data_IF_053410081328
#
_entry.id   IF_053410081328
#
_cell.length_a   1.000
_cell.length_b   1.000
_cell.length_c   1.000
_cell.angle_alpha   90.00
_cell.angle_beta   90.00
_cell.angle_gamma   90.00
#
_symmetry.space_group_name_H-M   'P 1'
#
loop_
_entity.id
_entity.type
_entity.pdbx_description
1 polymer ?
#
# COMPACT_ATOMS: atom_id res chain seq x y z
N UNK A 1 44.36 45.62 0.77
CA UNK A 1 44.56 46.53 -0.14
C UNK A 1 42.45 47.55 -0.09
N UNK A 2 42.46 47.81 0.30
CA UNK A 2 40.89 48.73 0.45
C UNK A 2 40.33 48.92 -1.25
N UNK A 3 38.83 48.88 -1.16
CA UNK A 3 38.37 49.83 -2.24
C UNK A 3 36.95 49.52 -1.78
N UNK A 4 35.75 49.78 -0.76
CA UNK A 4 35.10 50.87 -0.51
C UNK A 4 34.15 51.13 -1.53
N UNK A 5 32.55 51.00 -1.34
CA UNK A 5 31.43 51.88 -1.75
C UNK A 5 31.60 52.72 -2.82
N UNK A 6 30.07 52.46 -3.51
CA UNK A 6 29.30 53.34 -3.61
C UNK A 6 27.56 53.37 -3.58
N UNK A 7 27.45 53.56 -3.07
CA UNK A 7 25.68 54.13 -3.14
C UNK A 7 25.76 55.30 -3.78
N UNK A 8 24.61 55.12 -5.09
CA UNK A 8 23.71 55.82 -5.28
C UNK A 8 22.67 56.18 -5.16
N UNK A 9 22.22 57.65 -3.85
CA UNK A 9 21.19 58.16 -3.89
C UNK A 9 20.48 58.19 -4.96
N UNK A 10 18.96 57.78 -5.29
CA UNK A 10 18.12 59.22 -6.72
C UNK A 10 17.18 59.20 -6.15
N UNK A 11 17.24 61.04 -5.68
CA UNK A 11 16.04 61.38 -5.02
C UNK A 11 15.35 61.59 -6.41
N UNK A 12 14.08 60.95 -5.71
CA UNK A 12 12.57 61.50 -7.03
C UNK A 12 12.38 62.86 -6.88
N UNK A 13 12.53 63.38 -7.50
CA UNK A 13 11.42 64.83 -7.66
C UNK A 13 9.81 65.33 -7.93
N UNK A 14 9.26 65.24 -6.82
CA UNK A 14 7.47 65.45 -7.53
C UNK A 14 7.34 66.24 -8.01
N UNK A 15 7.47 66.28 -9.38
CA UNK A 15 6.36 67.84 -9.65
C UNK A 15 4.69 67.62 -9.51
N UNK A 16 4.20 68.61 -9.09
CA UNK A 16 2.87 69.11 -8.58
C UNK A 16 2.49 69.40 -10.23
N UNK A 17 1.65 68.80 -10.64
CA UNK A 17 0.93 69.50 -12.19
C UNK A 17 -0.38 69.34 -11.76
N UNK A 18 -1.05 70.32 -11.19
CA UNK A 18 -2.43 70.22 -11.28
C UNK A 18 -3.45 70.64 -12.47
N UNK A 19 -4.06 69.94 -13.24
CA UNK A 19 -4.75 69.75 -14.14
C UNK A 19 -6.13 69.78 -13.65
N UNK A 20 -7.18 70.31 -13.65
CA UNK A 20 -8.73 69.90 -13.38
C UNK A 20 -9.10 69.46 -14.62
N UNK A 21 -9.61 68.40 -14.88
CA UNK A 21 -10.39 67.71 -16.19
C UNK A 21 -11.38 66.44 -15.84
N UNK A 22 -12.74 66.92 -15.88
CA UNK A 22 -13.41 65.98 -15.34
C UNK A 22 -13.34 64.68 -16.25
N UNK A 23 -13.44 63.70 -15.62
CA UNK A 23 -13.26 62.50 -16.11
C UNK A 23 -11.95 61.05 -15.66
N UNK A 24 -11.31 61.23 -14.65
CA UNK A 24 -10.53 60.80 -14.12
C UNK A 24 -11.42 59.37 -13.93
N UNK A 25 -11.32 57.90 -14.40
CA UNK A 25 -11.25 56.72 -14.40
C UNK A 25 -10.26 56.33 -13.11
N UNK A 26 -10.97 56.43 -11.83
CA UNK A 26 -10.01 56.13 -11.23
C UNK A 26 -9.70 54.61 -11.33
N UNK A 27 -8.68 54.12 -12.37
CA UNK A 27 -8.76 52.68 -11.86
C UNK A 27 -8.48 51.96 -10.26
N UNK A 28 -9.38 51.65 -9.52
CA UNK A 28 -9.10 50.91 -8.57
C UNK A 28 -8.36 49.31 -8.95
N UNK A 29 -7.29 49.15 -8.26
CA UNK A 29 -6.95 47.97 -8.14
C UNK A 29 -7.38 47.16 -6.88
N UNK A 30 -7.63 45.68 -7.40
CA UNK A 30 -7.89 45.03 -6.26
C UNK A 30 -7.03 44.47 -5.19
N UNK A 31 -7.05 44.07 -4.36
CA UNK A 31 -6.22 43.56 -3.25
C UNK A 31 -5.64 42.14 -4.05
N UNK A 32 -3.88 41.97 -3.95
CA UNK A 32 -3.86 40.76 -4.71
C UNK A 32 -3.70 39.29 -3.45
N UNK A 33 -4.35 38.25 -4.13
CA UNK A 33 -3.97 37.04 -3.20
C UNK A 33 -3.02 37.00 -2.66
N UNK A 34 -3.12 35.92 -1.51
CA UNK A 34 -1.60 36.25 -0.68
C UNK A 34 -1.46 34.47 -0.48
N UNK A 35 -0.71 33.78 0.52
CA UNK A 35 -0.32 32.69 0.97
C UNK A 35 -0.74 31.61 0.01
N UNK A 36 -0.09 32.05 -1.22
CA UNK A 36 -0.14 30.68 -2.17
C UNK A 36 0.64 29.53 -1.54
N UNK A 37 -0.37 28.55 -1.44
CA UNK A 37 0.54 27.23 -2.07
C UNK A 37 0.28 26.35 -3.18
N UNK A 38 1.30 25.28 -3.66
CA UNK A 38 0.96 24.79 -4.71
C UNK A 38 1.36 23.06 -4.68
N UNK A 39 0.48 22.02 -4.63
CA UNK A 39 0.96 20.52 -4.66
C UNK A 39 0.50 19.78 -5.67
N UNK A 40 1.56 19.38 -5.97
CA UNK A 40 1.74 18.21 -7.39
C UNK A 40 0.64 17.03 -6.72
N UNK A 41 0.42 16.63 -7.84
CA UNK A 41 0.12 15.14 -8.01
C UNK A 41 0.82 14.71 -8.94
N UNK A 42 -0.15 13.26 -9.54
CA UNK A 42 0.86 12.65 -10.59
C UNK A 42 0.87 13.41 -12.31
N UNK A 43 -0.14 13.64 -12.73
CA UNK A 43 -0.20 14.50 -13.94
C UNK A 43 -1.14 15.89 -13.33
N UNK A 44 -1.20 16.37 -12.28
CA UNK A 44 -2.18 17.95 -11.76
C UNK A 44 -1.09 18.31 -10.38
N UNK A 45 -1.76 19.69 -10.35
CA UNK A 45 -1.90 20.43 -8.98
C UNK A 45 -2.64 21.41 -8.42
N UNK A 46 -2.38 21.21 -7.47
CA UNK A 46 -3.56 21.82 -6.74
C UNK A 46 -2.84 23.31 -6.16
N UNK A 47 -3.19 24.43 -6.84
CA UNK A 47 -3.25 25.97 -6.19
C UNK A 47 -3.94 26.41 -5.01
N UNK A 48 -3.79 26.54 -3.78
CA UNK A 48 -4.16 27.42 -2.80
C UNK A 48 -3.83 28.70 -2.58
N UNK A 49 -4.85 29.41 -2.28
CA UNK A 49 -4.47 30.83 -2.12
C UNK A 49 -5.75 31.91 -0.74
N UNK A 50 -4.62 32.59 -0.15
CA UNK A 50 -5.71 33.34 0.79
C UNK A 50 -6.78 34.72 -0.15
N UNK A 51 -8.11 34.34 0.36
CA UNK A 51 -8.48 35.57 -0.33
C UNK A 51 -8.55 37.00 0.33
N UNK A 52 -8.19 38.34 0.10
CA UNK A 52 -7.85 39.23 0.57
C UNK A 52 -8.55 40.30 -0.21
N UNK A 53 -9.56 40.00 -0.93
CA UNK A 53 -10.39 41.14 -1.56
C UNK A 53 -11.96 40.69 -0.87
N UNK A 54 -13.13 41.95 -0.82
CA UNK A 54 -14.13 41.74 -0.61
C UNK A 54 -14.78 42.63 -1.83
N UNK A 55 -14.43 42.68 -3.02
CA UNK A 55 -15.14 43.43 -4.04
C UNK A 55 -14.99 42.66 -4.99
N UNK A 56 -13.80 41.61 -5.28
CA UNK A 56 -14.25 40.95 -6.16
C UNK A 56 -15.81 40.32 -7.09
N UNK A 57 -15.61 39.69 -8.24
CA UNK A 57 -15.92 39.33 -8.68
C UNK A 57 -15.77 37.66 -9.05
N UNK A 58 -14.65 37.36 -9.08
CA UNK A 58 -14.07 36.29 -8.97
C UNK A 58 -12.51 35.99 -9.19
N UNK A 59 -11.83 34.83 -9.67
CA UNK A 59 -10.33 34.72 -10.05
C UNK A 59 -10.45 34.07 -11.50
N UNK A 60 -9.42 34.69 -12.16
CA UNK A 60 -8.91 34.10 -13.55
C UNK A 60 -7.50 33.04 -12.96
N UNK A 61 -7.55 32.10 -13.46
CA UNK A 61 -6.37 31.45 -13.01
C UNK A 61 -4.98 30.79 -14.14
N UNK A 62 -3.85 30.98 -14.10
CA UNK A 62 -3.33 30.86 -15.17
C UNK A 62 -1.90 29.75 -15.04
N UNK A 63 -1.20 29.30 -16.11
CA UNK A 63 -0.45 28.09 -16.14
C UNK A 63 0.48 29.14 -17.44
N UNK A 64 1.74 28.49 -16.91
CA UNK A 64 2.87 28.81 -16.97
C UNK A 64 3.36 30.38 -18.33
N UNK A 65 2.76 31.24 -16.88
CA UNK A 65 2.85 32.49 -17.00
C UNK A 65 2.16 33.22 -18.63
N UNK A 66 0.89 32.28 -19.08
CA UNK A 66 0.17 32.33 -20.20
C UNK A 66 -0.34 33.71 -19.94
N UNK A 67 -0.76 34.61 -21.15
CA UNK A 67 -1.49 36.42 -21.11
C UNK A 67 -2.60 35.80 -20.58
N UNK A 68 -3.56 34.50 -21.44
CA UNK A 68 -4.90 34.40 -20.99
C UNK A 68 -5.09 33.02 -19.98
N UNK A 69 -6.20 33.56 -19.22
CA UNK A 69 -6.32 32.57 -18.07
C UNK A 69 -6.83 31.38 -18.60
N UNK A 70 -6.32 29.66 -18.14
CA UNK A 70 -7.07 28.45 -18.37
C UNK A 70 -8.34 28.33 -17.63
N UNK A 71 -8.60 29.40 -16.84
CA UNK A 71 -10.43 29.33 -16.08
C UNK A 71 -10.61 30.64 -15.52
N UNK A 72 -11.51 30.36 -15.05
CA UNK A 72 -12.37 31.93 -14.49
C UNK A 72 -13.26 31.61 -13.22
N UNK A 73 -13.12 31.22 -12.02
CA UNK A 73 -13.58 31.02 -10.82
C UNK A 73 -14.66 32.45 -10.24
N UNK A 74 -15.85 31.31 -9.50
CA UNK A 74 -16.12 32.71 -8.99
C UNK A 74 -15.69 33.30 -7.61
N UNK A 75 -16.40 34.15 -7.29
CA UNK A 75 -16.34 35.03 -5.97
C UNK A 75 -15.62 34.08 -4.89
N UNK A 76 -14.95 34.75 -3.83
CA UNK A 76 -14.69 33.83 -3.10
C UNK A 76 -13.35 32.57 -3.18
N UNK A 77 -13.74 32.24 -4.20
CA UNK A 77 -12.93 30.93 -4.47
C UNK A 77 -11.39 31.42 -4.00
N UNK A 78 -10.99 30.23 -3.35
CA UNK A 78 -9.61 29.58 -2.71
C UNK A 78 -8.43 28.80 -3.23
N UNK A 79 -9.10 28.08 -4.44
CA UNK A 79 -8.25 26.99 -4.60
C UNK A 79 -9.03 26.27 -6.18
N UNK A 80 -7.81 25.53 -6.68
CA UNK A 80 -8.26 25.52 -8.14
C UNK A 80 -7.18 24.41 -8.90
N UNK A 81 -7.33 23.43 -8.92
CA UNK A 81 -6.73 21.89 -9.43
C UNK A 81 -6.64 22.11 -11.04
N UNK A 82 -4.96 22.45 -11.59
CA UNK A 82 -4.85 22.07 -13.13
C UNK A 82 -4.79 20.58 -13.22
N UNK A 83 -5.18 19.97 -14.34
CA UNK A 83 -4.82 18.85 -14.58
C UNK A 83 -4.45 18.71 -16.02
N UNK A 84 -3.98 17.15 -16.35
CA UNK A 84 -3.09 17.25 -17.55
C UNK A 84 -2.00 17.53 -17.75
N UNK A 85 -1.28 17.69 -17.23
CA UNK A 85 0.03 18.73 -16.43
C UNK A 85 1.09 17.26 -17.15
N UNK A 86 2.19 17.52 -17.84
CA UNK A 86 3.20 16.36 -18.13
C UNK A 86 3.45 15.99 -16.87
N UNK A 87 4.22 14.66 -16.69
CA UNK A 87 5.27 14.10 -15.52
C UNK A 87 6.73 15.05 -15.83
N UNK A 88 7.55 14.92 -14.79
CA UNK A 88 8.14 15.53 -14.60
C UNK A 88 8.76 16.73 -15.23
N UNK A 89 7.49 17.81 -15.18
CA UNK A 89 7.64 18.87 -15.43
C UNK A 89 7.35 19.99 -14.55
N UNK A 90 8.05 21.44 -14.95
CA UNK A 90 7.89 22.13 -13.64
C UNK A 90 6.89 23.06 -14.71
N UNK A 91 5.93 23.64 -13.64
CA UNK A 91 5.16 24.55 -13.84
C UNK A 91 5.13 25.91 -12.89
N UNK A 92 4.39 27.12 -13.00
CA UNK A 92 4.08 28.25 -13.26
C UNK A 92 2.54 28.37 -12.45
N UNK A 93 2.08 28.18 -11.56
CA UNK A 93 0.64 28.30 -11.73
C UNK A 93 0.01 29.95 -11.02
N UNK A 94 -0.54 30.62 -11.57
CA UNK A 94 -0.68 32.15 -11.09
C UNK A 94 -2.69 32.07 -11.06
N UNK A 95 -2.58 33.58 -9.97
CA UNK A 95 -4.24 33.17 -10.11
C UNK A 95 -4.35 34.98 -9.89
N UNK A 96 -5.09 35.94 -10.13
CA UNK A 96 -5.48 37.05 -10.29
C UNK A 96 -6.63 37.09 -10.02
N UNK A 97 -7.52 37.85 -8.50
CA UNK A 97 -8.52 38.60 -8.99
C UNK A 97 -9.36 39.63 -9.46
N UNK A 98 -10.39 39.51 -10.30
CA UNK A 98 -10.76 40.56 -11.32
C UNK A 98 -12.73 40.79 -10.78
N UNK A 99 -12.27 42.07 -10.94
CA UNK A 99 -13.97 42.67 -10.32
C UNK A 99 -14.78 43.65 -11.39
N UNK A 100 -15.50 44.42 -10.77
CA UNK A 100 -16.04 45.50 -11.93
C UNK A 100 -15.30 46.36 -12.20
N UNK A 101 -15.63 46.45 -13.44
CA UNK A 101 -15.41 47.88 -14.74
C UNK A 101 -13.45 47.73 -14.95
N UNK A 102 -13.51 46.31 -15.27
CA UNK A 102 -12.14 45.75 -15.70
C UNK A 102 -11.19 46.48 -14.67
N UNK A 103 -11.47 46.08 -13.42
CA UNK A 103 -10.05 46.35 -11.91
C UNK A 103 -10.00 44.72 -12.08
N UNK A 104 -8.67 44.93 -11.70
CA UNK A 104 -7.84 43.52 -11.69
C UNK A 104 -6.74 43.72 -10.36
N UNK A 105 -6.48 42.51 -9.67
CA UNK A 105 -5.43 42.28 -9.02
C UNK A 105 -4.01 42.23 -9.73
N UNK A 106 -2.50 42.15 -9.27
CA UNK A 106 -1.95 41.73 -9.67
C UNK A 106 -1.52 39.96 -9.76
N UNK A 107 -1.37 39.79 -10.92
CA UNK A 107 -0.91 38.35 -10.92
C UNK A 107 0.10 37.65 -10.00
N UNK A 108 -0.34 37.10 -9.00
CA UNK A 108 0.27 36.60 -8.31
C UNK A 108 0.72 34.83 -8.48
N UNK A 109 1.77 33.83 -8.35
CA UNK A 109 2.31 32.58 -8.86
C UNK A 109 3.05 31.86 -7.60
N UNK A 110 3.02 30.93 -8.24
CA UNK A 110 3.32 29.50 -7.15
C UNK A 110 3.78 28.63 -8.15
N UNK A 111 5.63 28.16 -7.75
CA UNK A 111 5.97 27.17 -8.45
C UNK A 111 5.43 25.58 -7.83
N UNK A 112 5.61 25.27 -8.92
CA UNK A 112 5.18 23.05 -8.34
C UNK A 112 5.91 22.74 -9.69
N UNK A 113 6.59 21.43 -8.80
CA UNK A 113 7.28 20.54 -10.27
C UNK A 113 6.43 19.39 -9.67
N UNK A 114 5.92 18.54 -11.00
CA UNK A 114 5.58 17.36 -10.91
C UNK A 114 6.32 16.19 -11.05
N UNK A 115 6.00 15.10 -10.57
CA UNK A 115 6.83 14.40 -9.70
C UNK A 115 6.96 13.62 -11.29
N UNK A 116 8.30 12.99 -11.92
CA UNK A 116 8.45 12.46 -13.15
C UNK A 116 8.06 11.18 -12.77
N UNK A 117 7.67 10.44 -14.42
CA UNK A 117 6.92 9.26 -14.19
C UNK A 117 8.05 8.28 -13.62
N UNK A 118 7.84 7.44 -12.40
CA UNK A 118 8.98 6.24 -12.10
C UNK A 118 8.93 5.87 -13.36
N UNK A 119 10.15 5.44 -14.48
CA UNK A 119 9.89 4.58 -15.59
C UNK A 119 9.95 2.98 -14.82
N UNK A 120 8.83 2.23 -15.65
CA UNK A 120 8.82 1.25 -15.49
C UNK A 120 10.42 0.16 -15.49
N UNK A 121 10.87 0.14 -14.00
CA UNK A 121 12.03 -0.59 -14.18
C UNK A 121 12.47 -1.68 -15.16
N UNK A 122 13.22 -1.48 -15.70
CA UNK A 122 13.47 -2.58 -17.25
C UNK A 122 13.42 -3.13 -16.58
N UNK A 123 13.02 -4.18 -17.05
CA UNK A 123 12.77 -5.81 -16.56
C UNK A 123 13.78 -6.34 -16.68
N UNK A 124 14.57 -6.91 -15.89
CA UNK A 124 16.23 -6.63 -15.98
C UNK A 124 16.50 -8.01 -15.91
N UNK A 125 15.71 -8.82 -15.64
CA UNK A 125 16.17 -10.45 -15.53
C UNK A 125 14.66 -11.03 -16.27
N UNK A 126 14.58 -12.11 -17.53
CA UNK A 126 13.55 -12.99 -17.79
C UNK A 126 13.26 -13.47 -16.09
N UNK A 127 11.70 -13.82 -15.79
CA UNK A 127 11.59 -14.45 -14.84
C UNK A 127 12.05 -15.96 -14.61
N UNK A 128 12.91 -15.91 -13.52
CA UNK A 128 13.77 -17.20 -13.37
C UNK A 128 12.71 -18.13 -12.94
N UNK A 129 11.91 -18.62 -12.70
CA UNK A 129 10.47 -19.28 -12.58
C UNK A 129 9.42 -18.66 -13.03
N UNK A 130 8.97 -18.84 -14.25
CA UNK A 130 7.54 -18.49 -14.65
C UNK A 130 6.78 -19.43 -14.47
N UNK A 131 5.67 -19.28 -13.57
CA UNK A 131 4.35 -20.37 -13.49
C UNK A 131 3.24 -20.36 -14.19
N UNK A 132 2.48 -21.18 -14.82
CA UNK A 132 1.67 -20.61 -15.21
C UNK A 132 -0.08 -20.44 -14.22
N UNK A 133 -0.60 -19.43 -14.71
CA UNK A 133 -1.66 -19.45 -13.50
C UNK A 133 -2.68 -20.05 -13.74
N UNK A 134 -3.58 -20.79 -12.43
CA UNK A 134 -4.36 -21.07 -12.72
C UNK A 134 -5.89 -20.45 -12.49
N UNK A 135 -6.38 -20.50 -13.19
CA UNK A 135 -7.85 -19.81 -13.50
C UNK A 135 -8.97 -20.85 -13.60
N UNK A 136 -10.50 -20.44 -12.67
CA UNK A 136 -11.82 -21.13 -12.57
C UNK A 136 -12.69 -20.75 -12.80
N UNK A 137 -13.57 -21.36 -12.79
CA UNK A 137 -15.36 -20.74 -13.30
C UNK A 137 -15.46 -20.22 -11.80
N UNK A 138 -15.47 -19.08 -11.64
CA UNK A 138 -15.72 -18.56 -10.27
C UNK A 138 -17.34 -17.66 -10.31
N UNK A 139 -18.20 -18.39 -9.39
CA UNK A 139 -19.74 -17.94 -9.34
C UNK A 139 -19.47 -16.94 -7.88
N UNK A 140 -20.50 -15.50 -8.25
CA UNK A 140 -20.35 -14.74 -7.28
C UNK A 140 -21.63 -15.46 -5.89
N UNK A 141 -20.91 -15.05 -4.88
CA UNK A 141 -22.02 -15.63 -3.46
C UNK A 141 -22.39 -14.24 -3.01
N UNK A 142 -24.23 -14.47 -3.24
CA UNK A 142 -24.83 -12.92 -2.16
C UNK A 142 -24.50 -13.54 -1.30
N UNK A 143 -23.67 -12.51 -0.55
CA UNK A 143 -23.90 -12.44 1.16
C UNK A 143 -25.24 -11.15 1.27
N UNK A 144 -26.16 -11.55 2.59
CA UNK A 144 -27.00 -10.12 2.74
C UNK A 144 -26.00 -9.23 3.63
N UNK A 145 -25.95 -7.88 3.72
CA UNK A 145 -25.11 -6.70 4.66
C UNK A 145 -24.07 -6.48 4.18
N UNK A 146 -23.43 -6.98 3.21
CA UNK A 146 -22.58 -6.90 2.45
C UNK A 146 -22.70 -5.19 1.51
N UNK A 147 -21.87 -4.45 1.33
CA UNK A 147 -22.08 -3.20 -0.09
C UNK A 147 -21.44 -3.75 -0.77
N UNK A 148 -22.42 -3.22 -2.25
CA UNK A 148 -21.90 -3.30 -3.30
C UNK A 148 -20.49 -3.43 -3.67
N UNK A 149 -19.96 -2.63 -3.04
CA UNK A 149 -17.93 -2.61 -3.53
C UNK A 149 -17.52 -3.98 -2.84
N UNK A 150 -17.70 -4.65 -1.72
CA UNK A 150 -17.21 -5.62 -1.57
C UNK A 150 -18.28 -7.39 -2.38
N UNK A 151 -17.13 -7.79 -3.25
CA UNK A 151 -17.59 -9.07 -3.94
C UNK A 151 -17.07 -10.34 -3.11
N UNK A 152 -17.74 -11.47 -3.04
CA UNK A 152 -17.29 -13.09 -2.71
C UNK A 152 -17.58 -13.71 -4.28
N UNK A 153 -16.59 -14.42 -4.61
CA UNK A 153 -16.77 -15.28 -5.39
C UNK A 153 -16.50 -16.49 -4.62
N UNK A 154 -17.09 -17.85 -5.21
CA UNK A 154 -16.38 -19.56 -4.90
C UNK A 154 -16.24 -20.02 -6.59
N UNK A 155 -15.38 -21.56 -5.98
CA UNK A 155 -15.59 -22.09 -7.14
C UNK A 155 -15.38 -23.58 -6.68
N UNK A 156 -15.89 -24.52 -7.26
CA UNK A 156 -15.94 -26.00 -6.77
C UNK A 156 -15.10 -26.78 -8.17
N UNK A 157 -14.61 -26.08 -9.28
CA UNK A 157 -13.75 -26.44 -10.08
C UNK A 157 -12.69 -27.43 -9.32
N UNK A 158 -11.97 -28.34 -10.68
CA UNK A 158 -10.98 -29.45 -10.27
C UNK A 158 -9.98 -28.35 -10.05
N UNK A 159 -8.63 -29.02 -9.01
CA UNK A 159 -7.27 -28.57 -9.11
C UNK A 159 -6.84 -28.84 -9.61
N UNK A 160 -5.59 -29.60 -10.79
CA UNK A 160 -4.88 -30.28 -11.06
C UNK A 160 -5.95 -31.95 -11.35
N UNK A 161 -7.15 -32.07 -11.51
CA UNK A 161 -8.10 -33.19 -11.17
C UNK A 161 -8.44 -33.26 -9.86
N UNK A 162 -8.18 -32.77 -8.97
CA UNK A 162 -8.69 -32.89 -7.49
C UNK A 162 -9.90 -32.39 -7.16
N UNK A 163 -10.63 -32.81 -6.46
CA UNK A 163 -11.42 -32.16 -5.66
C UNK A 163 -10.74 -31.16 -4.80
N UNK A 164 -11.85 -29.72 -5.25
CA UNK A 164 -11.34 -28.62 -4.95
C UNK A 164 -12.70 -27.20 -4.50
N UNK A 165 -12.30 -26.54 -3.30
CA UNK A 165 -13.61 -25.72 -3.05
C UNK A 165 -12.66 -24.38 -2.62
N UNK A 166 -12.84 -23.22 -3.07
CA UNK A 166 -12.59 -21.89 -2.71
C UNK A 166 -13.09 -20.92 -2.64
N UNK A 167 -13.15 -19.69 -1.98
CA UNK A 167 -13.35 -18.71 -2.06
C UNK A 167 -12.48 -17.56 -2.41
N UNK A 168 -12.87 -16.69 -2.68
CA UNK A 168 -11.99 -14.95 -2.42
C UNK A 168 -13.31 -13.79 -2.32
N UNK A 169 -12.67 -12.63 -1.55
CA UNK A 169 -12.98 -11.24 -1.28
C UNK A 169 -12.68 -10.57 -2.13
N UNK A 170 -13.22 -9.80 -2.71
CA UNK A 170 -12.51 -8.68 -3.21
C UNK A 170 -13.53 -7.18 -3.12
N UNK A 171 -12.49 -5.96 -3.08
CA UNK A 171 -12.43 -4.74 -2.27
C UNK A 171 -11.69 -3.72 -2.83
N UNK A 172 -11.96 -2.24 -3.31
CA UNK A 172 -11.17 -1.60 -3.73
C UNK A 172 -11.17 -0.44 -2.28
N UNK A 173 -9.41 -0.39 -2.25
CA UNK A 173 -9.11 -0.45 -0.32
C UNK A 173 -9.90 1.61 -0.50
N UNK A 174 -9.85 1.99 -1.95
CA UNK A 174 -10.19 3.50 -1.84
C UNK A 174 -11.87 3.59 -1.39
N UNK A 175 -12.36 2.70 -1.77
CA UNK A 175 -13.82 2.21 -0.67
C UNK A 175 -14.20 1.63 0.48
N UNK A 176 -13.17 0.49 0.60
CA UNK A 176 -13.59 -0.24 1.84
C UNK A 176 -11.80 0.24 2.98
N UNK A 177 -11.98 0.10 4.28
CA UNK A 177 -10.73 0.15 5.22
C UNK A 177 -9.95 -1.41 5.10
N UNK A 178 -9.00 -1.55 4.61
CA UNK A 178 -8.44 -2.93 4.91
C UNK A 178 -7.34 -3.08 6.40
N UNK A 179 -7.56 -3.44 7.29
CA UNK A 179 -7.53 -3.62 8.63
C UNK A 179 -6.81 -4.75 9.14
N UNK A 180 -5.95 -4.83 10.08
CA UNK A 180 -5.51 -6.27 10.61
C UNK A 180 -6.19 -6.35 11.96
N UNK A 181 -6.68 -6.91 12.20
CA UNK A 181 -6.71 -6.74 14.48
C UNK A 181 -6.00 -7.83 14.87
N UNK A 182 -5.80 -7.52 16.11
CA UNK A 182 -5.29 -8.31 17.14
C UNK A 182 -5.81 -8.04 18.53
N UNK A 183 -6.09 -9.19 19.13
CA UNK A 183 -6.62 -8.99 20.16
C UNK A 183 -6.20 -8.70 21.83
N UNK A 184 -4.88 -8.48 21.44
CA UNK A 184 -3.80 -8.33 22.42
C UNK A 184 -3.36 -9.25 23.61
N UNK A 185 -2.23 -8.59 23.94
CA UNK A 185 -1.70 -9.43 25.59
C UNK A 185 -1.36 -10.94 24.75
N UNK A 186 -1.10 -11.29 23.96
CA UNK A 186 -0.80 -13.05 23.38
C UNK A 186 -2.26 -13.73 23.42
N UNK A 187 -3.29 -13.10 23.26
CA UNK A 187 -4.79 -13.37 23.45
C UNK A 187 -4.86 -14.08 22.28
N UNK A 188 -6.01 -14.73 21.79
CA UNK A 188 -6.57 -15.92 20.65
C UNK A 188 -7.83 -15.12 20.83
N UNK A 189 -8.73 -14.77 19.42
CA UNK A 189 -10.16 -15.34 19.76
C UNK A 189 -10.68 -15.55 18.35
N UNK A 190 -11.76 -16.08 18.03
CA UNK A 190 -12.24 -16.60 17.03
C UNK A 190 -12.30 -15.18 16.04
N UNK A 191 -12.55 -15.82 14.64
CA UNK A 191 -12.51 -14.77 13.67
C UNK A 191 -13.84 -14.39 13.75
N UNK A 192 -15.04 -14.91 13.79
CA UNK A 192 -16.80 -14.31 14.43
C UNK A 192 -16.40 -12.93 15.52
N UNK A 193 -15.53 -13.60 16.31
CA UNK A 193 -15.31 -12.65 17.96
C UNK A 193 -14.80 -11.52 17.56
N UNK A 194 -13.71 -11.81 16.85
CA UNK A 194 -13.03 -10.35 16.06
C UNK A 194 -13.65 -9.89 15.81
N UNK A 195 -14.48 -9.94 14.50
CA UNK A 195 -15.45 -9.30 13.74
C UNK A 195 -16.51 -8.71 14.44
N UNK A 196 -17.10 -9.10 15.37
CA UNK A 196 -18.01 -8.70 16.24
C UNK A 196 -17.39 -7.70 17.40
N UNK A 197 -16.24 -7.76 17.92
CA UNK A 197 -15.25 -6.87 18.61
C UNK A 197 -15.20 -5.55 17.92
N UNK A 198 -14.75 -5.46 16.79
CA UNK A 198 -14.58 -4.60 15.80
C UNK A 198 -15.86 -3.40 15.04
N UNK A 199 -17.02 -4.48 14.99
CA UNK A 199 -18.43 -3.80 14.57
C UNK A 199 -18.36 -3.30 13.82
N UNK A 200 -17.61 -2.97 12.69
CA UNK A 200 -17.65 -2.31 11.44
C UNK A 200 -17.06 -3.43 10.17
N UNK A 201 -16.80 -4.51 10.96
CA UNK A 201 -16.22 -5.42 9.77
C UNK A 201 -17.26 -6.46 8.83
N UNK A 202 -17.01 -6.26 7.66
CA UNK A 202 -17.48 -6.85 6.53
C UNK A 202 -16.99 -8.32 5.88
N UNK A 203 -15.77 -8.57 5.80
CA UNK A 203 -15.28 -9.74 5.88
C UNK A 203 -14.06 -9.70 6.27
N UNK A 204 -13.90 -11.21 6.75
CA UNK A 204 -12.33 -11.21 7.89
C UNK A 204 -11.78 -12.72 7.74
N UNK A 205 -10.86 -12.77 7.06
CA UNK A 205 -10.21 -14.19 7.20
C UNK A 205 -8.50 -14.04 8.18
N UNK A 206 -8.52 -15.65 8.76
CA UNK A 206 -7.46 -15.40 9.74
C UNK A 206 -5.86 -14.99 9.25
N UNK A 207 -5.30 -14.50 9.92
CA UNK A 207 -3.96 -14.00 9.82
C UNK A 207 -2.74 -14.61 9.40
N UNK A 208 -1.73 -14.48 9.91
CA UNK A 208 -0.28 -14.68 10.09
C UNK A 208 -0.82 -15.72 11.19
N UNK A 209 1.26 -16.98 10.80
CA UNK A 209 0.82 -18.20 12.17
C UNK A 209 1.63 -18.03 13.35
N UNK A 210 1.28 -18.51 13.82
CA UNK A 210 1.16 -18.36 15.74
C UNK A 210 1.38 -19.55 16.33
N UNK A 211 2.08 -20.05 17.63
CA UNK A 211 2.29 -20.27 18.34
C UNK A 211 1.88 -20.42 19.92
N UNK A 212 2.50 -19.47 20.84
CA UNK A 212 2.44 -19.04 22.14
C UNK A 212 2.14 -17.63 21.49
N UNK A 213 3.08 -17.04 20.89
CA UNK A 213 2.73 -15.50 20.26
C UNK A 213 2.48 -15.82 18.65
N UNK A 214 2.58 -14.57 18.18
CA UNK A 214 2.55 -14.36 16.70
C UNK A 214 4.06 -14.35 16.09
N UNK A 215 4.08 -15.45 15.32
CA UNK A 215 5.06 -15.89 13.97
C UNK A 215 5.29 -14.38 13.34
N UNK A 216 6.29 -13.51 13.94
CA UNK A 216 5.75 -12.43 12.89
C UNK A 216 5.55 -10.56 13.87
N UNK A 217 5.07 -9.98 13.16
CA UNK A 217 4.26 -9.14 13.21
C UNK A 217 3.10 -8.44 12.66
N UNK A 218 2.41 -7.24 13.49
CA UNK A 218 1.12 -6.72 12.58
C UNK A 218 1.83 -5.41 12.88
N UNK A 219 1.35 -4.26 11.98
CA UNK A 219 0.50 -2.97 11.92
C UNK A 219 -0.44 -2.91 12.16
N UNK A 220 -1.36 -2.55 13.03
CA UNK A 220 -2.54 -1.43 13.33
C UNK A 220 -2.20 0.11 13.12
N UNK A 221 -2.86 0.50 12.48
CA UNK A 221 -2.87 2.04 12.35
C UNK A 221 -1.37 2.67 12.32
N UNK A 222 -0.39 1.80 11.46
CA UNK A 222 0.86 2.44 11.56
C UNK A 222 1.93 2.03 13.49
N UNK A 223 0.97 0.87 13.69
CA UNK A 223 1.98 0.94 15.18
C UNK A 223 2.13 -0.49 15.25
N UNK A 224 2.68 -0.95 15.45
CA UNK A 224 3.67 -2.36 15.44
C UNK A 224 3.37 -2.98 16.52
N UNK A 225 2.31 -4.16 16.47
CA UNK A 225 2.00 -4.93 17.34
C UNK A 225 3.09 -5.36 18.33
N UNK A 226 3.04 -5.85 19.87
CA UNK A 226 3.82 -6.41 20.86
C UNK A 226 4.17 -7.56 20.23
N UNK A 227 5.40 -8.09 19.98
CA UNK A 227 5.96 -9.41 19.57
C UNK A 227 6.60 -9.78 20.42
N UNK A 228 6.96 -11.31 20.84
CA UNK A 228 7.55 -11.84 21.57
C UNK A 228 8.65 -12.62 20.66
N UNK A 229 10.15 -12.02 21.04
CA UNK A 229 10.89 -12.97 20.58
C UNK A 229 11.04 -14.07 21.95
N UNK A 230 11.00 -15.06 21.17
CA UNK A 230 11.26 -16.29 21.94
C UNK A 230 12.01 -16.90 21.21
N UNK A 231 13.38 -17.32 22.00
CA UNK A 231 14.50 -17.95 21.96
C UNK A 231 14.81 -18.79 21.12
N UNK A 232 13.31 -20.05 21.43
CA UNK A 232 13.30 -21.50 21.20
C UNK A 232 12.92 -21.60 19.70
N UNK A 233 12.51 -20.62 19.11
CA UNK A 233 11.30 -21.16 17.93
C UNK A 233 12.33 -20.63 17.06
N UNK A 234 12.55 -21.48 15.82
CA UNK A 234 12.97 -21.09 14.36
C UNK A 234 12.43 -20.54 13.43
N UNK A 235 11.36 -19.82 13.92
CA UNK A 235 10.19 -19.25 13.26
C UNK A 235 9.82 -17.77 13.24
N UNK A 236 10.02 -16.81 14.63
CA UNK A 236 10.26 -15.60 14.39
C UNK A 236 10.88 -14.90 13.32
N UNK A 237 10.30 -13.89 12.79
CA UNK A 237 10.74 -13.21 12.02
C UNK A 237 11.66 -12.40 11.88
N UNK A 238 12.12 -11.98 13.09
CA UNK A 238 13.57 -11.46 14.05
C UNK A 238 14.24 -12.08 14.83
N UNK A 239 14.01 -13.54 14.44
CA UNK A 239 15.68 -14.29 15.28
C UNK A 239 16.55 -14.13 14.65
N UNK A 240 17.38 -13.97 15.90
CA UNK A 240 19.15 -13.26 15.28
C UNK A 240 19.69 -14.75 15.36
N UNK A 241 20.51 -14.54 14.71
CA UNK A 241 21.56 -16.15 14.32
C UNK A 241 23.12 -15.28 14.93
N UNK A 242 23.49 -16.04 15.57
CA UNK A 242 25.29 -15.56 15.12
C UNK A 242 25.94 -16.30 14.14
N UNK A 243 26.09 -16.11 13.17
CA UNK A 243 26.81 -16.78 12.07
C UNK A 243 28.07 -17.56 12.10
N UNK A 244 28.95 -17.80 10.96
CA UNK A 244 30.00 -18.59 11.26
C UNK A 244 31.45 -17.33 11.10
N UNK A 245 30.66 -16.04 10.91
CA UNK A 245 31.49 -14.74 10.63
C UNK A 245 31.24 -13.83 12.14
N UNK A 246 30.87 -14.40 12.86
CA UNK A 246 30.62 -14.16 14.45
C UNK A 246 29.71 -12.62 14.46
N UNK A 247 28.69 -12.23 13.26
CA UNK A 247 27.76 -11.41 13.15
C UNK A 247 26.46 -12.22 13.60
N UNK A 248 25.28 -11.32 13.80
CA UNK A 248 24.28 -11.26 14.01
C UNK A 248 23.46 -11.17 13.08
N UNK A 249 22.91 -12.01 12.48
CA UNK A 249 21.50 -12.41 11.60
C UNK A 249 20.59 -12.69 11.73
N UNK A 250 19.40 -11.48 10.58
CA UNK A 250 18.25 -11.67 10.90
C UNK A 250 17.41 -12.27 9.46
N UNK A 251 16.21 -13.18 9.82
CA UNK A 251 15.42 -13.73 8.45
C UNK A 251 14.23 -13.00 8.21
N UNK A 252 14.52 -12.18 6.94
CA UNK A 252 13.32 -11.50 6.44
C UNK A 252 11.83 -12.75 5.95
N UNK A 253 11.29 -12.05 6.15
CA UNK A 253 9.96 -12.13 6.04
C UNK A 253 8.83 -11.74 4.81
N UNK A 254 7.75 -12.43 4.36
CA UNK A 254 6.90 -11.36 3.52
C UNK A 254 5.59 -10.71 4.41
N UNK A 255 5.50 -9.46 4.12
CA UNK A 255 4.22 -8.51 4.77
C UNK A 255 3.10 -8.72 3.38
N UNK A 256 2.01 -7.91 4.16
CA UNK A 256 0.83 -8.01 3.06
C UNK A 256 0.37 -6.35 4.19
N UNK A 257 0.30 -5.66 3.13
CA UNK A 257 0.03 -4.41 3.71
C UNK A 257 -0.89 -3.26 3.18
N UNK A 258 -1.67 -2.43 3.34
CA UNK A 258 -1.97 -0.79 2.87
C UNK A 258 -0.99 0.22 3.53
N UNK A 259 -0.56 1.12 2.74
CA UNK A 259 -0.78 2.44 3.45
C UNK A 259 -1.50 3.01 4.34
N UNK A 260 -1.08 4.64 4.52
CA UNK A 260 -1.99 5.31 4.83
C UNK A 260 -3.33 6.05 3.84
N UNK A 261 -2.72 5.80 2.79
CA UNK A 261 -3.52 6.26 1.27
C UNK A 261 -4.78 5.13 1.23
N UNK A 262 -4.19 3.90 1.79
CA UNK A 262 -4.88 2.58 1.12
C UNK A 262 -4.33 1.60 -0.12
N UNK A 263 -3.11 1.79 -0.16
CA UNK A 263 -2.09 1.58 -1.52
C UNK A 263 -1.67 0.38 -1.05
N UNK A 264 -1.96 -0.83 -1.61
CA UNK A 264 -1.61 -1.97 -1.20
C UNK A 264 -0.01 -2.49 -1.65
N UNK A 265 1.09 -3.30 -0.90
CA UNK A 265 2.09 -3.58 -1.37
C UNK A 265 2.27 -4.90 -0.66
N UNK A 266 3.24 -5.63 -1.29
CA UNK A 266 3.66 -7.16 -0.47
C UNK A 266 5.35 -6.92 -0.79
N UNK A 267 6.13 -6.80 -0.05
CA UNK A 267 7.38 -7.20 0.48
C UNK A 267 8.27 -7.88 1.14
N UNK A 268 8.99 -8.14 1.69
CA UNK A 268 10.06 -8.47 2.59
C UNK A 268 10.42 -7.51 4.06
N UNK A 269 10.23 -7.80 5.03
CA UNK A 269 10.09 -7.23 6.05
C UNK A 269 11.26 -7.63 7.02
N UNK A 270 11.93 -6.38 7.36
CA UNK A 270 13.04 -6.79 8.43
C UNK A 270 12.52 -5.61 10.08
N UNK A 271 13.04 -6.02 10.69
CA UNK A 271 12.39 -5.01 11.88
C UNK A 271 13.99 -5.09 12.62
N UNK A 272 15.10 -4.09 12.70
CA UNK A 272 16.41 -4.26 13.72
C UNK A 272 16.08 -3.88 14.69
N UNK A 273 14.97 -2.99 15.04
CA UNK A 273 14.60 -2.53 16.85
C UNK A 273 12.72 -2.54 16.92
N UNK A 274 12.41 -3.02 17.64
CA UNK A 274 10.79 -2.63 18.41
C UNK A 274 10.62 -0.69 17.48
N UNK A 275 9.54 -1.44 16.78
CA UNK A 275 8.69 0.48 16.24
C UNK A 275 9.47 0.74 14.95
N UNK A 276 10.60 -0.33 14.55
CA UNK A 276 11.13 0.49 13.35
C UNK A 276 10.98 -0.30 12.32
N UNK A 277 10.42 -0.65 11.49
CA UNK A 277 9.72 -1.47 10.20
C UNK A 277 10.64 -1.23 9.17
N UNK A 278 11.36 -2.09 8.31
CA UNK A 278 11.45 -1.79 7.44
C UNK A 278 11.05 -3.10 6.26
N UNK A 279 11.10 -2.40 4.99
CA UNK A 279 10.40 -3.15 4.14
C UNK A 279 10.92 -3.51 2.89
N UNK A 280 11.54 -4.28 2.28
CA UNK A 280 12.48 -4.49 0.87
C UNK A 280 11.91 -5.12 -0.29
N UNK A 281 12.09 -4.67 -1.94
CA UNK A 281 11.77 -5.44 -2.98
C UNK A 281 12.32 -6.44 -2.92
N UNK A 282 13.59 -7.23 -2.40
CA UNK A 282 14.08 -8.34 -2.28
C UNK A 282 14.48 -8.72 -1.11
N UNK A 283 13.53 -10.22 -0.66
CA UNK A 283 14.45 -10.59 0.31
C UNK A 283 15.59 -10.34 0.77
N UNK A 284 16.36 -9.69 2.26
CA UNK A 284 17.43 -9.86 2.63
C UNK A 284 18.50 -11.11 2.54
N UNK A 285 19.16 -11.35 2.72
CA UNK A 285 19.48 -12.64 2.10
C UNK A 285 20.37 -13.34 3.28
N UNK A 286 19.35 -14.51 2.94
CA UNK A 286 19.57 -15.37 4.33
C UNK A 286 19.98 -17.05 3.38
N UNK A 287 20.96 -17.69 3.93
CA UNK A 287 20.78 -19.32 3.22
C UNK A 287 19.89 -20.20 4.07
N UNK A 288 19.06 -20.26 3.09
CA UNK A 288 17.89 -20.86 3.41
C UNK A 288 18.13 -22.41 4.06
N UNK A 289 17.60 -22.62 4.83
CA UNK A 289 17.78 -23.51 5.59
C UNK A 289 19.23 -23.61 6.79
N UNK A 290 20.16 -22.31 6.88
CA UNK A 290 20.88 -21.78 7.43
C UNK A 290 20.92 -20.63 8.01
N UNK A 291 20.97 -20.10 9.54
CA UNK A 291 21.05 -19.89 10.43
C UNK A 291 21.93 -18.38 10.17
N UNK A 292 22.10 -18.03 8.95
CA UNK A 292 23.21 -17.22 8.46
C UNK A 292 22.71 -16.19 7.20
N UNK A 293 22.23 -14.87 7.14
CA UNK A 293 22.24 -13.64 6.25
C UNK A 293 23.36 -13.56 5.86
N UNK A 294 23.37 -13.63 4.57
CA UNK A 294 23.97 -13.02 3.85
C UNK A 294 24.14 -11.76 3.84
N UNK A 295 25.64 -11.01 4.19
CA UNK A 295 26.01 -9.86 3.62
C UNK A 295 25.20 -9.08 2.73
N UNK A 296 24.57 -7.19 3.15
CA UNK A 296 24.15 -7.24 1.53
C UNK A 296 25.09 -6.37 1.13
N UNK A 297 25.24 -6.57 -0.22
CA UNK A 297 25.93 -6.36 -1.09
C UNK A 297 25.39 -6.05 -2.85
N UNK A 298 26.19 -5.39 -3.43
CA UNK A 298 25.72 -5.20 -5.02
C UNK A 298 24.26 -5.87 -5.37
N UNK A 299 24.35 -7.08 -5.23
CA UNK A 299 23.05 -7.70 -5.71
C UNK A 299 21.71 -7.65 -4.91
N UNK A 300 21.81 -7.25 -3.83
CA UNK A 300 20.69 -7.51 -2.82
C UNK A 300 20.23 -5.50 -2.52
N UNK A 301 19.33 -5.05 -2.42
CA UNK A 301 19.05 -3.98 -1.97
C UNK A 301 19.53 -3.81 -0.51
N UNK A 302 20.08 -2.42 -0.35
CA UNK A 302 20.70 -2.51 1.20
C UNK A 302 19.66 -1.01 1.60
N UNK A 303 19.04 -0.47 1.01
CA UNK A 303 18.10 0.80 1.16
C UNK A 303 16.48 -0.13 1.22
N UNK A 304 15.88 0.14 1.92
CA UNK A 304 14.30 -0.42 2.64
C UNK A 304 13.50 0.77 1.22
N UNK A 305 12.58 -0.20 0.65
CA UNK A 305 11.36 0.48 -0.22
C UNK A 305 11.11 1.74 0.45
N UNK A 306 10.23 3.19 -0.37
CA UNK A 306 9.94 4.08 0.00
C UNK A 306 8.11 4.01 0.43
N UNK A 307 8.04 2.55 0.34
CA UNK A 307 6.23 2.28 0.79
C UNK A 307 6.58 2.02 2.16
N UNK A 308 5.41 2.94 2.81
CA UNK A 308 5.79 2.63 4.16
C UNK A 308 4.22 1.74 4.71
N UNK A 309 4.27 1.03 5.07
CA UNK A 309 2.30 0.20 5.74
C UNK A 309 1.91 1.09 7.01
N UNK A 310 0.88 0.76 7.09
CA UNK A 310 -0.17 1.45 7.83
C UNK A 310 -0.48 0.12 8.80
N UNK A 311 -2.10 -0.32 8.07
CA UNK A 311 -1.95 -1.79 7.97
C UNK A 311 -1.52 -2.96 7.39
N UNK A 312 -0.92 -3.91 8.28
CA UNK A 312 0.27 -5.04 7.57
C UNK A 312 0.47 -5.68 8.93
N UNK A 313 0.25 -7.21 7.67
CA UNK A 313 0.40 -8.30 8.65
C UNK A 313 1.71 -9.46 7.55
N UNK A 314 2.57 -9.92 8.77
CA UNK A 314 3.97 -10.51 8.53
C UNK A 314 3.26 -11.98 8.24
N UNK A 315 3.49 -12.91 7.48
CA UNK A 315 3.42 -14.08 7.27
C UNK A 315 4.61 -14.82 5.93
N UNK A 316 3.88 -15.77 5.35
CA UNK A 316 5.02 -15.93 4.25
C UNK A 316 4.78 -17.66 4.01
N UNK A 317 5.11 -18.04 2.90
CA UNK A 317 6.29 -17.67 2.03
C UNK A 317 5.50 -16.57 0.96
N UNK A 318 6.13 -15.45 0.50
CA UNK A 318 5.60 -14.30 -0.66
C UNK A 318 5.31 -15.73 -1.97
N UNK A 319 3.64 -15.38 -1.83
CA UNK A 319 3.40 -16.12 -3.54
C UNK A 319 3.76 -15.39 -4.79
N UNK A 320 3.34 -14.24 -4.80
CA UNK A 320 3.88 -13.20 -5.79
C UNK A 320 4.48 -11.95 -5.32
N UNK A 321 5.25 -10.97 -6.33
CA UNK A 321 5.99 -10.31 -5.99
C UNK A 321 6.32 -9.54 -7.56
N UNK A 322 5.52 -8.47 -7.65
CA UNK A 322 5.56 -7.29 -9.35
C UNK A 322 5.05 -8.63 -9.81
N UNK A 323 3.89 -9.38 -9.94
CA UNK A 323 3.38 -10.50 -10.86
C UNK A 323 4.40 -11.97 -10.67
N UNK A 324 5.41 -11.94 -10.14
CA UNK A 324 6.62 -13.32 -9.71
C UNK A 324 6.46 -13.75 -8.92
N UNK A 325 6.54 -15.29 -8.67
CA UNK A 325 6.47 -16.52 -7.82
C UNK A 325 8.31 -15.96 -7.26
N UNK A 326 8.32 -15.81 -6.08
CA UNK A 326 9.68 -16.64 -5.61
C UNK A 326 9.68 -17.89 -5.45
N UNK A 327 8.96 -18.87 -4.98
CA UNK A 327 8.61 -19.92 -4.77
C UNK A 327 9.72 -20.74 -6.29
N UNK A 328 10.36 -21.27 -5.93
CA UNK A 328 11.76 -22.35 -7.03
C UNK A 328 10.58 -23.36 -7.37
N UNK A 329 10.58 -24.27 -6.52
CA UNK A 329 10.03 -25.44 -6.39
C UNK A 329 10.81 -26.50 -5.94
N UNK A 330 12.16 -25.59 -5.98
CA UNK A 330 13.02 -26.60 -5.43
C UNK A 330 13.43 -26.80 -4.11
N UNK A 331 14.43 -27.90 -3.36
CA UNK A 331 15.07 -27.87 -1.98
C UNK A 331 16.27 -27.77 -2.16
N UNK A 332 16.78 -27.10 -1.00
CA UNK A 332 18.52 -27.36 -0.58
C UNK A 332 18.34 -28.37 -0.14
N UNK A 333 19.35 -28.48 0.05
CA UNK A 333 20.46 -29.69 0.63
C UNK A 333 19.81 -30.06 1.84
N UNK A 334 19.43 -28.85 2.78
CA UNK A 334 18.94 -29.12 4.13
C UNK A 334 17.47 -29.84 4.10
N UNK A 335 16.58 -29.54 2.92
CA UNK A 335 15.44 -29.79 2.80
C UNK A 335 14.45 -28.47 2.96
N UNK A 336 14.60 -27.36 2.82
CA UNK A 336 13.97 -26.50 2.71
C UNK A 336 13.67 -26.10 1.43
N UNK A 337 12.38 -25.44 1.18
CA UNK A 337 12.43 -24.80 0.33
C UNK A 337 13.18 -23.71 -0.62
N UNK A 338 13.47 -23.13 -1.48
CA UNK A 338 13.87 -22.29 -2.31
C UNK A 338 12.84 -21.50 -2.54
N UNK A 339 12.88 -20.59 -1.13
CA UNK A 339 11.36 -19.37 -1.37
C UNK A 339 12.16 -17.64 -0.84
N UNK A 340 13.26 -17.76 -1.96
CA UNK A 340 13.72 -16.54 -1.38
C UNK A 340 14.81 -16.17 -0.33
N UNK A 341 14.97 -17.05 0.16
CA UNK A 341 15.74 -17.09 1.67
C UNK A 341 14.52 -16.61 2.84
N UNK A 342 13.44 -17.37 2.43
CA UNK A 342 12.74 -16.75 4.10
C UNK A 342 12.74 -17.96 4.93
N UNK A 343 13.23 -18.87 4.71
CA UNK A 343 13.91 -19.92 5.53
C UNK A 343 12.76 -20.76 5.71
N UNK A 344 11.35 -21.26 5.06
CA UNK A 344 10.48 -22.12 4.78
C UNK A 344 10.37 -23.53 4.88
N UNK A 345 10.37 -24.65 6.15
CA UNK A 345 10.80 -25.30 6.18
C UNK A 345 9.62 -26.89 5.45
N UNK A 346 9.50 -27.42 4.74
CA UNK A 346 8.35 -28.49 4.33
C UNK A 346 7.88 -28.84 5.48
N UNK A 347 8.25 -29.73 5.82
CA UNK A 347 7.99 -30.63 6.99
C UNK A 347 7.13 -30.05 8.02
N UNK A 348 7.03 -28.46 8.22
CA UNK A 348 6.39 -27.95 9.09
C UNK A 348 5.12 -26.95 8.82
N UNK A 349 5.50 -26.50 7.66
CA UNK A 349 4.85 -25.38 7.06
C UNK A 349 4.16 -26.13 6.02
N UNK A 350 4.46 -27.02 5.39
CA UNK A 350 4.08 -27.77 4.70
C UNK A 350 3.73 -27.54 3.12
N UNK A 351 4.73 -26.49 2.37
CA UNK A 351 4.93 -25.46 2.16
C UNK A 351 4.42 -26.29 0.13
N UNK A 352 5.07 -27.78 0.54
CA UNK A 352 4.41 -28.95 -0.19
C UNK A 352 2.71 -29.18 -0.08
N UNK A 353 2.66 -29.35 0.73
CA UNK A 353 1.74 -30.55 1.41
C UNK A 353 0.08 -29.66 1.31
N UNK A 354 -0.89 -30.36 0.84
CA UNK A 354 -2.52 -29.99 0.11
C UNK A 354 -2.83 -29.97 1.29
N UNK A 355 -3.57 -28.86 2.36
CA UNK A 355 -3.83 -28.18 3.05
C UNK A 355 -4.91 -26.87 2.25
N UNK A 356 -6.08 -26.68 3.52
CA UNK A 356 -6.63 -25.48 4.13
C UNK A 356 -5.75 -24.64 3.29
N UNK A 357 -5.71 -23.35 2.63
CA UNK A 357 -5.24 -21.85 2.96
C UNK A 357 -5.78 -20.67 2.96
N UNK A 358 -4.89 -19.70 3.35
CA UNK A 358 -5.38 -18.49 3.78
C UNK A 358 -4.74 -17.31 2.71
N UNK A 359 -5.02 -16.90 1.61
CA UNK A 359 -3.27 -15.82 1.25
C UNK A 359 -4.67 -14.22 1.14
N UNK A 360 -3.59 -13.37 1.61
CA UNK A 360 -3.64 -12.10 0.33
C UNK A 360 -3.16 -11.39 -0.45
N UNK A 361 -3.91 -10.77 -1.41
CA UNK A 361 -3.01 -10.20 -1.93
C UNK A 361 -3.60 -9.08 -2.62
N UNK A 362 -3.25 -8.56 -4.07
CA UNK A 362 -3.78 -7.17 -4.72
C UNK A 362 -3.57 -7.36 -5.78
N UNK A 363 -4.42 -6.90 -7.05
CA UNK A 363 -4.44 -6.66 -8.34
C UNK A 363 -3.76 -5.97 -8.99
N UNK A 364 -3.60 -6.17 -10.35
CA UNK A 364 -3.19 -4.96 -10.79
C UNK A 364 -3.62 -3.31 -11.17
N UNK A 365 -4.99 -3.66 -11.09
CA UNK A 365 -5.69 -2.24 -10.38
C UNK A 365 -5.94 -1.68 -9.12
N UNK A 366 -5.25 -2.30 -8.19
CA UNK A 366 -5.31 -2.08 -6.60
C UNK A 366 -5.84 -2.36 -5.69
N UNK A 367 -7.22 -3.37 -6.25
CA UNK A 367 -8.20 -4.17 -5.45
C UNK A 367 -6.86 -5.21 -4.68
N UNK A 368 -7.74 -5.68 -3.23
CA UNK A 368 -7.29 -6.39 -2.49
C UNK A 368 -7.99 -7.70 -2.41
N UNK A 369 -8.05 -8.50 -2.46
CA UNK A 369 -8.19 -9.77 -2.44
C UNK A 369 -7.78 -10.76 -1.17
N UNK A 370 -8.76 -11.35 -0.17
CA UNK A 370 -8.60 -11.82 0.42
C UNK A 370 -9.18 -13.77 -0.31
N UNK A 371 -8.11 -14.18 0.16
CA UNK A 371 -8.65 -15.84 -0.42
C UNK A 371 -8.16 -16.87 0.42
N UNK A 372 -9.50 -17.87 0.35
CA UNK A 372 -9.35 -19.32 1.26
C UNK A 372 -9.71 -20.42 0.17
N UNK A 373 -9.53 -21.39 0.66
CA UNK A 373 -9.71 -22.71 0.31
C UNK A 373 -9.37 -23.84 1.40
N UNK A 374 -10.59 -24.78 1.29
CA UNK A 374 -10.63 -25.91 2.44
C UNK A 374 -9.53 -26.96 1.67
N UNK A 375 -9.36 -27.78 2.75
CA UNK A 375 -8.65 -28.36 2.34
C UNK A 375 -8.69 -30.01 3.07
N UNK A 376 -7.98 -31.01 3.03
CA UNK A 376 -8.22 -31.94 4.05
C UNK A 376 -9.63 -32.92 4.21
N UNK A 377 -9.88 -32.71 3.12
CA UNK A 377 -11.68 -33.64 3.67
C UNK A 377 -11.70 -33.91 1.76
N UNK A 378 -12.98 -34.54 1.99
CA UNK A 378 -13.09 -35.18 0.32
C UNK A 378 -14.36 -34.22 -0.27
N UNK A 379 -14.52 -32.72 0.11
CA UNK A 379 -14.53 -31.93 -0.66
C UNK A 379 -13.95 -31.48 -1.15
N UNK A 380 -12.76 -31.00 -0.86
CA UNK A 380 -11.90 -30.13 -1.18
C UNK A 380 -10.44 -30.92 -0.28
N UNK A 381 -9.58 -31.15 -1.49
CA UNK A 381 -8.17 -31.72 -1.03
C UNK A 381 -6.98 -30.68 -0.37
N UNK A 382 -7.33 -29.45 -0.63
CA UNK A 382 -6.61 -28.25 -0.73
C UNK A 382 -5.32 -28.01 -1.61
N UNK A 383 -4.78 -27.22 -1.47
CA UNK A 383 -3.44 -26.89 -2.82
C UNK A 383 -1.90 -26.40 -1.61
N UNK A 384 -1.06 -26.39 -2.29
CA UNK A 384 -0.13 -26.45 -1.65
C UNK A 384 0.57 -25.18 -1.95
N UNK A 385 1.93 -24.11 -1.39
CA UNK A 385 1.80 -23.22 -1.82
C UNK A 385 2.30 -22.67 -2.77
N UNK A 386 2.83 -23.27 -4.19
CA UNK A 386 2.79 -23.25 -5.33
C UNK A 386 1.44 -23.14 -6.26
N UNK A 387 0.76 -23.82 -6.02
CA UNK A 387 -0.74 -24.05 -6.34
C UNK A 387 -1.18 -22.78 -5.82
N UNK A 388 -0.92 -22.31 -4.90
CA UNK A 388 -1.57 -20.94 -4.54
C UNK A 388 -1.04 -20.09 -5.08
N UNK A 389 0.25 -19.59 -5.55
CA UNK A 389 0.96 -18.49 -5.86
C UNK A 389 0.31 -18.50 -7.30
N UNK A 390 -0.01 -19.71 -8.21
CA UNK A 390 -0.87 -20.22 -9.47
C UNK A 390 -2.16 -19.55 -9.71
N UNK A 391 -3.13 -19.46 -8.52
CA UNK A 391 -4.41 -19.19 -8.49
C UNK A 391 -4.51 -17.81 -8.36
N UNK A 392 -3.31 -17.59 -7.82
CA UNK A 392 -3.69 -16.17 -7.11
C UNK A 392 -2.77 -14.98 -8.04
N UNK A 393 -2.14 -15.82 -9.13
CA UNK A 393 -1.54 -14.98 -10.48
C UNK A 393 -2.46 -15.39 -11.58
N UNK A 394 -3.66 -16.43 -11.23
CA UNK A 394 -4.73 -16.39 -12.35
C UNK A 394 -6.17 -15.70 -11.56
N UNK A 395 -5.99 -14.76 -10.76
CA UNK A 395 -6.88 -13.79 -10.11
C UNK A 395 -6.11 -12.42 -10.08
N UNK A 396 -5.09 -12.77 -11.26
CA UNK A 396 -4.90 -10.79 -11.61
C UNK A 396 -3.86 -10.27 -10.50
N UNK A 397 -3.39 -11.06 -9.57
CA UNK A 397 -2.63 -10.94 -8.46
C UNK A 397 -1.25 -10.19 -8.93
N UNK A 398 -0.57 -9.11 -8.85
CA UNK A 398 0.66 -8.44 -8.39
C UNK A 398 1.37 -8.75 -7.52
N UNK A 399 0.85 -8.72 -6.66
CA UNK A 399 1.99 -9.41 -4.86
C UNK A 399 0.60 -10.39 -4.32
N UNK A 400 1.32 -10.98 -3.30
CA UNK A 400 0.72 -12.42 -2.67
C UNK A 400 0.74 -12.55 -1.62
N UNK A 401 0.51 -12.92 0.12
CA UNK A 401 1.11 -13.31 0.88
C UNK A 401 0.55 -14.60 1.35
N UNK A 402 1.21 -15.86 1.47
CA UNK A 402 0.24 -16.81 1.70
C UNK A 402 0.57 -16.61 3.81
N UNK A 403 -0.69 -16.63 3.93
CA UNK A 403 -1.01 -16.71 5.61
C UNK A 403 -1.10 -17.66 6.16
N UNK A 404 -1.60 -17.81 7.50
CA UNK A 404 -1.91 -19.08 8.35
C UNK A 404 -2.74 -20.08 7.51
N UNK A 405 -2.51 -21.57 7.60
CA UNK A 405 -3.39 -22.37 7.49
C UNK A 405 -3.59 -23.46 7.73
N UNK A 406 -4.58 -24.56 7.43
CA UNK A 406 -4.85 -25.65 8.19
C UNK A 406 -6.42 -25.50 8.75
N UNK A 407 -6.24 -25.47 10.13
CA UNK A 407 -7.48 -25.52 10.97
C UNK A 407 -7.33 -24.30 11.47
N UNK A 408 -6.73 -23.22 11.08
CA UNK A 408 -6.95 -21.44 11.08
C UNK A 408 -7.41 -21.12 9.98
N UNK A 409 -7.33 -21.78 8.86
CA UNK A 409 -8.31 -21.25 8.03
C UNK A 409 -9.67 -21.26 8.07
N UNK A 410 -10.23 -19.57 7.80
CA UNK A 410 -11.67 -19.25 7.95
C UNK A 410 -11.69 -18.06 7.25
N UNK A 411 -12.88 -18.03 6.47
CA UNK A 411 -13.25 -16.31 6.12
C UNK A 411 -15.00 -16.07 6.67
N UNK A 412 -15.32 -15.03 7.24
CA UNK A 412 -16.08 -14.62 7.96
C UNK A 412 -16.55 -13.57 6.70
N UNK A 413 -17.83 -13.67 6.95
CA UNK A 413 -18.24 -12.29 6.00
C UNK A 413 -19.85 -12.29 6.64
N UNK A 414 -20.14 -10.67 6.77
CA UNK A 414 -21.73 -10.03 7.76
C UNK A 414 -22.57 -11.20 8.47
N UNK A 415 -21.73 -11.73 9.74
CA UNK A 415 -22.15 -12.57 10.33
C UNK A 415 -22.02 -14.26 10.46
N UNK A 416 -21.63 -14.82 8.73
CA UNK A 416 -21.49 -16.02 8.72
C UNK A 416 -20.04 -16.50 8.61
N UNK A 417 -19.65 -17.43 8.41
CA UNK A 417 -18.89 -18.42 8.42
C UNK A 417 -18.75 -18.76 6.55
N UNK A 418 -18.26 -19.12 6.26
CA UNK A 418 -18.18 -19.47 4.17
C UNK A 418 -17.61 -20.61 3.96
N UNK A 419 -16.70 -20.87 4.80
CA UNK A 419 -15.68 -22.44 4.64
C UNK A 419 -16.03 -23.10 5.65
N UNK A 420 -15.98 -25.02 5.29
CA UNK A 420 -16.17 -25.58 6.76
C UNK A 420 -14.66 -25.17 7.14
N UNK A 421 -15.05 -25.06 8.64
CA UNK A 421 -14.05 -25.01 9.64
C UNK A 421 -13.50 -25.81 10.01
N UNK A 422 -12.57 -27.01 9.29
CA UNK A 422 -12.09 -28.16 9.42
C UNK A 422 -11.12 -27.93 10.70
N UNK A 423 -10.94 -26.92 11.33
CA UNK A 423 -10.10 -27.09 12.98
C UNK A 423 -10.91 -26.89 13.82
N UNK A 424 -12.05 -26.53 13.09
CA UNK A 424 -13.54 -26.03 13.96
C UNK A 424 -13.29 -24.39 14.12
N UNK A 425 -13.89 -24.22 15.02
CA UNK A 425 -14.17 -22.34 15.11
C UNK A 425 -12.52 -21.73 15.92
N UNK A 426 -11.44 -22.27 15.22
CA UNK A 426 -10.55 -21.50 16.33
C UNK A 426 -10.28 -20.40 16.54
N UNK A 427 -10.07 -20.47 17.47
CA UNK A 427 -9.02 -18.55 18.23
C UNK A 427 -7.87 -18.74 17.19
N UNK A 428 -7.37 -17.56 16.82
CA UNK A 428 -6.20 -17.30 16.18
C UNK A 428 -5.60 -16.03 16.80
N UNK A 429 -4.58 -15.71 16.45
CA UNK A 429 -4.07 -14.51 17.25
C UNK A 429 -4.37 -12.70 16.49
N UNK A 430 -4.35 -13.18 15.23
CA UNK A 430 -4.24 -12.19 14.33
C UNK A 430 -5.61 -12.26 13.20
N UNK A 431 -5.92 -11.29 12.79
CA UNK A 431 -7.01 -11.85 11.44
C UNK A 431 -6.60 -10.37 10.26
N UNK A 432 -7.26 -10.53 8.84
CA UNK A 432 -6.98 -9.19 8.42
C UNK A 432 -8.30 -9.50 7.56
N UNK A 433 -8.73 -8.22 7.15
CA UNK A 433 -10.43 -8.26 6.65
C UNK A 433 -10.50 -6.72 6.15
N UNK A 434 -11.88 -6.54 5.48
CA UNK A 434 -12.60 -5.30 4.78
C UNK A 434 -13.55 -4.88 5.96
N UNK A 435 -13.39 -3.64 6.05
CA UNK A 435 -14.34 -2.95 7.15
C UNK A 435 -14.88 -0.97 6.42
N UNK A 436 -16.12 -0.73 6.88
CA UNK A 436 -16.85 0.04 6.27
C UNK A 436 -15.40 1.64 6.85
N UNK A 437 -15.70 2.65 5.79
CA UNK A 437 -14.83 3.55 6.19
C UNK A 437 -15.68 4.47 7.14
#
# INVERSE_FOLDING_TARGET
>A
MNLQSLFSLVSILALTLSCNTPGTSTVSFLEDPSELSAVAGETSATLTWKDNCTSEKGYYVFLDNHAAPVSSLPENSKSFVFTGLAEGSDHNLGVQAYGENNSFSKVVWARVSIPAAIPPEPDPDPDPNPIDAITFNWTEVSVSGLPAAVKIYQTQDKLNGRAFHAWYAIADPAVVDVRVLYPGGGSKATIDKQAADAGNCLVLVNGGIFGTAPIGFALLDGQQTPWRYIESDNWAVDKQYWGPDNKLHTVSRGLFGVDKNGKPGVYWSFTPSYGTVHVYDKPIPSVAGEAVQKEADSTFPCEPAQWVPYNAITCGPVLLQNGRCPITGKKTSKGYWETNYEMWADDIYGVNQLADRTAVGYTSDGKVILFICDGRIDASQGANTLEMAQIMKGLDCQGALNLDGGGSTGMWAAGQHLNDLTGGNRAVMTTIGFFTK
#
